data_IF_821078618261
#
_entry.id   IF_821078618261
#
_cell.length_a   1.000
_cell.length_b   1.000
_cell.length_c   1.000
_cell.angle_alpha   90.00
_cell.angle_beta   90.00
_cell.angle_gamma   90.00
#
_symmetry.space_group_name_H-M   'P 1'
#
loop_
_entity.id
_entity.type
_entity.pdbx_description
1 polymer ?
#
# COMPACT_ATOMS: atom_id res chain seq x y z
N UNK A 1 -28.25 51.22 39.33
CA UNK A 1 -27.68 50.97 38.79
C UNK A 1 -28.40 49.37 38.77
N UNK A 2 -28.88 48.83 37.46
CA UNK A 2 -29.59 47.34 37.24
C UNK A 2 -28.31 46.72 36.48
N UNK A 3 -28.00 45.53 36.98
CA UNK A 3 -27.17 44.84 36.30
C UNK A 3 -27.80 43.91 35.59
N UNK A 4 -27.87 44.21 34.55
CA UNK A 4 -28.13 43.27 33.39
C UNK A 4 -27.17 41.70 33.52
N UNK A 5 -28.08 40.94 33.54
CA UNK A 5 -27.54 39.54 33.78
C UNK A 5 -27.67 39.08 32.04
N UNK A 6 -26.85 39.08 30.89
CA UNK A 6 -26.96 38.03 30.27
C UNK A 6 -26.59 36.72 30.16
N UNK A 7 -27.69 36.00 29.94
CA UNK A 7 -27.91 34.72 29.91
C UNK A 7 -27.41 34.60 28.17
N UNK A 8 -26.02 33.46 28.89
CA UNK A 8 -25.34 33.08 27.37
C UNK A 8 -25.78 31.45 27.40
N UNK A 9 -26.78 31.30 26.63
CA UNK A 9 -27.39 30.26 25.92
C UNK A 9 -25.61 29.51 25.28
N UNK A 10 -25.21 28.80 25.47
CA UNK A 10 -24.01 27.51 25.15
C UNK A 10 -24.90 26.25 24.43
N UNK A 11 -24.90 26.88 23.85
CA UNK A 11 -25.31 25.90 22.42
C UNK A 11 -24.54 24.77 22.13
N UNK A 12 -24.44 23.58 23.35
CA UNK A 12 -23.68 22.41 22.78
C UNK A 12 -24.16 21.72 21.97
N UNK A 13 -23.54 22.23 20.75
CA UNK A 13 -23.73 20.67 19.54
C UNK A 13 -23.38 19.71 19.89
N UNK A 14 -24.19 18.49 20.22
CA UNK A 14 -23.55 17.22 20.27
C UNK A 14 -23.33 16.63 18.68
N UNK A 15 -22.33 16.72 18.42
CA UNK A 15 -21.77 16.24 17.21
C UNK A 15 -22.30 14.66 17.87
N UNK A 16 -22.90 13.97 17.66
CA UNK A 16 -23.32 12.83 17.61
C UNK A 16 -22.00 11.51 16.75
N UNK A 17 -20.89 11.30 17.37
CA UNK A 17 -19.56 10.48 16.42
C UNK A 17 -20.43 9.96 15.84
N UNK A 18 -21.27 9.50 14.54
CA UNK A 18 -21.56 8.54 13.55
C UNK A 18 -20.14 7.96 13.64
N UNK A 19 -20.30 6.50 13.77
CA UNK A 19 -18.56 5.73 13.51
C UNK A 19 -19.05 5.44 11.92
N UNK A 20 -17.61 6.16 11.47
CA UNK A 20 -17.19 5.69 10.16
C UNK A 20 -17.46 4.46 9.58
N UNK A 21 -18.38 4.50 8.53
CA UNK A 21 -18.88 3.10 7.83
C UNK A 21 -17.11 2.85 7.42
N UNK A 22 -16.68 1.73 7.39
CA UNK A 22 -15.66 0.79 6.37
C UNK A 22 -15.97 0.18 4.98
N UNK A 23 -15.50 0.29 3.75
CA UNK A 23 -15.64 -0.99 2.64
C UNK A 23 -13.87 -1.55 2.82
N UNK A 24 -13.48 -2.31 2.45
CA UNK A 24 -12.41 -3.00 1.75
C UNK A 24 -13.20 -3.22 0.28
N UNK A 25 -12.69 -2.57 -0.75
CA UNK A 25 -13.11 -2.70 -2.27
C UNK A 25 -11.39 -3.18 -2.37
N UNK A 26 -11.85 -4.12 -3.06
CA UNK A 26 -10.06 -4.87 -3.93
C UNK A 26 -10.44 -5.87 -4.99
N UNK A 27 -9.15 -5.40 -5.71
CA UNK A 27 -9.05 -6.42 -6.88
C UNK A 27 -8.02 -7.55 -6.63
N UNK A 28 -8.20 -8.71 -6.76
CA UNK A 28 -7.28 -9.43 -6.99
C UNK A 28 -6.93 -10.73 -8.14
N UNK A 29 -6.32 -10.30 -8.90
CA UNK A 29 -5.35 -11.87 -9.84
C UNK A 29 -4.84 -13.02 -9.10
N UNK A 30 -3.86 -12.78 -8.93
CA UNK A 30 -3.26 -14.22 -8.58
C UNK A 30 -3.39 -14.40 -6.25
N UNK A 31 -4.93 -13.52 -5.92
CA UNK A 31 -5.18 -13.75 -4.88
C UNK A 31 -4.00 -13.08 -3.48
N UNK A 32 -2.92 -12.67 -3.56
CA UNK A 32 -2.39 -11.72 -2.74
C UNK A 32 -2.95 -10.58 -1.92
N UNK A 33 -3.42 -10.01 -3.48
CA UNK A 33 -4.47 -8.68 -2.68
C UNK A 33 -5.70 -9.04 -1.51
N UNK A 34 -5.97 -10.38 -2.39
CA UNK A 34 -7.31 -10.68 -1.47
C UNK A 34 -7.02 -11.45 0.08
N UNK A 35 -5.61 -11.65 0.23
CA UNK A 35 -5.33 -12.26 1.65
C UNK A 35 -5.18 -11.12 2.48
N UNK A 36 -4.94 -9.89 2.24
CA UNK A 36 -4.40 -8.78 2.73
C UNK A 36 -5.63 -7.87 2.92
N UNK A 37 -6.85 -8.34 1.92
CA UNK A 37 -8.04 -7.36 2.54
C UNK A 37 -9.08 -8.20 3.38
N UNK A 38 -9.28 -9.11 2.95
CA UNK A 38 -9.97 -10.41 4.54
C UNK A 38 -8.74 -10.10 5.56
N UNK A 39 -7.88 -9.94 5.79
CA UNK A 39 -7.49 -9.38 7.35
C UNK A 39 -7.62 -7.87 7.31
N UNK A 40 -7.31 -7.23 6.45
CA UNK A 40 -8.45 -5.72 7.02
C UNK A 40 -9.44 -5.84 7.53
N UNK A 41 -10.56 -6.64 6.62
CA UNK A 41 -11.77 -6.82 6.82
C UNK A 41 -11.79 -7.24 8.63
N UNK A 42 -10.88 -8.29 8.55
CA UNK A 42 -10.63 -9.17 9.84
C UNK A 42 -10.87 -8.36 10.93
N UNK A 43 -9.69 -7.13 10.97
CA UNK A 43 -9.21 -6.28 11.78
C UNK A 43 -9.65 -5.08 12.01
N UNK A 44 -11.14 -5.08 11.42
CA UNK A 44 -11.50 -3.37 10.99
C UNK A 44 -12.76 -3.43 11.17
N UNK A 45 -13.16 -5.28 11.51
CA UNK A 45 -15.00 -5.41 11.39
C UNK A 45 -15.72 -4.45 10.09
N UNK A 46 -15.01 -4.44 8.87
CA UNK A 46 -15.31 -3.36 7.35
C UNK A 46 -16.03 -4.17 6.73
N UNK A 47 -16.35 -4.21 6.19
CA UNK A 47 -18.16 -4.55 4.80
C UNK A 47 -16.49 -4.51 3.67
N UNK A 48 -16.78 -5.94 3.18
CA UNK A 48 -15.94 -6.48 1.80
C UNK A 48 -16.01 -6.71 0.90
N UNK A 49 -15.66 -6.51 -0.54
CA UNK A 49 -16.41 -6.70 -1.74
C UNK A 49 -14.97 -6.85 -2.76
N UNK A 50 -14.96 -7.75 -3.57
CA UNK A 50 -14.05 -8.11 -4.76
C UNK A 50 -14.87 -7.40 -5.52
N UNK A 51 -13.92 -6.58 -6.38
CA UNK A 51 -13.74 -5.87 -7.80
C UNK A 51 -13.25 -7.16 -8.67
N UNK A 52 -14.56 -7.55 -9.86
CA UNK A 52 -14.28 -8.62 -10.38
C UNK A 52 -14.78 -8.08 -12.25
N UNK A 53 -13.55 -8.53 -13.18
CA UNK A 53 -13.34 -8.11 -14.40
C UNK A 53 -14.40 -8.80 -15.38
N UNK A 54 -15.53 -8.50 -16.06
CA UNK A 54 -16.36 -9.39 -16.56
C UNK A 54 -15.68 -10.61 -17.74
N UNK A 55 -14.39 -10.35 -18.27
CA UNK A 55 -13.53 -11.12 -18.53
C UNK A 55 -12.74 -11.08 -17.99
N UNK A 56 -12.55 -12.52 -16.79
CA UNK A 56 -11.23 -12.11 -16.03
C UNK A 56 -9.66 -12.53 -16.53
N UNK A 57 -8.96 -12.41 -15.77
CA UNK A 57 -7.51 -12.84 -15.96
C UNK A 57 -7.07 -14.31 -15.50
N UNK A 58 -7.64 -15.51 -16.73
CA UNK A 58 -7.65 -16.66 -16.61
C UNK A 58 -6.47 -17.30 -16.68
N UNK A 59 -5.18 -16.70 -17.39
CA UNK A 59 -4.02 -17.22 -17.78
C UNK A 59 -3.12 -17.23 -16.57
N UNK A 60 -1.62 -17.46 -16.98
CA UNK A 60 -0.83 -17.88 -16.39
C UNK A 60 -0.17 -16.36 -16.18
N UNK A 61 0.85 -16.01 -14.97
CA UNK A 61 1.56 -14.78 -14.82
C UNK A 61 1.82 -13.78 -16.19
N UNK A 62 2.44 -14.97 -16.89
CA UNK A 62 2.59 -14.55 -18.21
C UNK A 62 1.77 -13.61 -19.03
N UNK A 63 0.79 -14.35 -19.60
CA UNK A 63 -0.80 -14.15 -20.12
C UNK A 63 -1.57 -13.13 -19.26
N UNK A 64 -1.58 -12.80 -18.30
CA UNK A 64 -1.61 -11.60 -17.21
C UNK A 64 -0.96 -10.45 -17.50
N UNK A 65 0.59 -10.34 -17.50
CA UNK A 65 1.46 -9.67 -18.42
C UNK A 65 1.19 -8.92 -19.72
N UNK A 66 0.94 -10.04 -20.72
CA UNK A 66 1.02 -9.70 -22.07
C UNK A 66 -0.66 -8.96 -22.36
N UNK A 67 -1.74 -9.47 -21.52
CA UNK A 67 -2.92 -8.56 -21.77
C UNK A 67 -2.87 -7.40 -20.91
N UNK A 68 -2.16 -7.21 -20.26
CA UNK A 68 -2.48 -5.93 -18.96
C UNK A 68 -1.28 -4.88 -20.42
N UNK A 69 -0.79 -5.21 -20.67
CA UNK A 69 0.22 -4.45 -21.62
C UNK A 69 -0.89 -4.42 -22.88
N UNK A 70 -1.29 -5.15 -23.27
CA UNK A 70 -2.09 -5.12 -24.84
C UNK A 70 -2.82 -3.91 -24.41
N UNK A 71 -4.06 -4.11 -23.13
CA UNK A 71 -4.74 -3.49 -22.39
C UNK A 71 -4.45 -1.86 -22.61
N UNK A 72 -3.36 -1.55 -21.82
CA UNK A 72 -2.44 -0.24 -21.61
C UNK A 72 -2.33 0.21 -22.91
N UNK A 73 -1.16 -0.56 -23.98
CA UNK A 73 -0.71 0.15 -25.04
C UNK A 73 -2.24 0.48 -26.09
N UNK A 74 -3.52 0.17 -26.14
CA UNK A 74 -4.51 0.14 -26.80
C UNK A 74 -5.56 1.08 -26.17
N UNK A 75 -5.13 1.35 -24.95
CA UNK A 75 -5.74 2.21 -24.20
C UNK A 75 -7.44 2.15 -23.69
N UNK A 76 -7.38 0.61 -24.05
CA UNK A 76 -8.77 -0.47 -24.23
C UNK A 76 -8.70 -0.34 -21.90
N UNK A 77 -9.85 -0.18 -21.44
CA UNK A 77 -10.27 -0.52 -19.87
C UNK A 77 -10.97 -1.70 -20.01
N UNK A 78 -10.82 -2.36 -18.92
CA UNK A 78 -11.63 -4.54 -18.96
C UNK A 78 -12.75 -3.54 -17.95
N UNK A 79 -13.83 -3.99 -18.58
CA UNK A 79 -15.48 -4.27 -18.29
C UNK A 79 -15.22 -4.46 -16.47
N UNK A 80 -15.79 -4.11 -15.87
CA UNK A 80 -16.18 -4.32 -14.54
C UNK A 80 -17.61 -5.31 -14.27
N UNK A 81 -18.13 -6.43 -13.41
CA UNK A 81 -19.12 -6.36 -12.90
C UNK A 81 -19.53 -5.35 -12.20
N UNK A 82 -20.91 -5.21 -12.20
CA UNK A 82 -21.41 -4.29 -11.33
C UNK A 82 -21.01 -4.56 -9.89
N UNK A 83 -20.80 -3.63 -8.71
CA UNK A 83 -21.03 -3.62 -7.55
C UNK A 83 -21.97 -3.59 -6.79
N UNK A 84 -21.98 -5.11 -5.61
CA UNK A 84 -23.18 -4.73 -4.86
C UNK A 84 -23.28 -3.62 -3.98
N UNK A 85 -22.21 -3.25 -3.44
CA UNK A 85 -22.06 -2.29 -2.22
C UNK A 85 -22.50 -0.59 -2.79
N UNK A 86 -23.02 0.28 -2.66
CA UNK A 86 -23.01 1.55 -2.68
C UNK A 86 -22.01 2.25 -2.26
N UNK A 87 -21.31 2.91 -2.84
CA UNK A 87 -20.04 3.57 -2.48
C UNK A 87 -20.52 4.77 -1.74
N UNK A 88 -21.89 5.27 -1.66
CA UNK A 88 -21.85 6.69 -1.32
C UNK A 88 -22.64 6.10 0.18
N UNK A 89 -22.58 4.31 0.88
CA UNK A 89 -22.88 4.51 2.02
C UNK A 89 -21.61 4.41 3.11
N UNK A 90 -20.30 4.83 2.46
CA UNK A 90 -19.83 4.37 3.08
C UNK A 90 -18.55 5.80 2.78
N UNK A 91 -17.87 6.24 4.51
CA UNK A 91 -16.82 7.06 4.42
C UNK A 91 -15.73 6.84 3.86
N UNK A 92 -15.18 5.85 4.44
CA UNK A 92 -13.64 5.25 3.89
C UNK A 92 -13.63 3.91 3.08
N UNK A 93 -13.30 3.61 2.23
CA UNK A 93 -13.02 3.24 0.67
C UNK A 93 -11.21 2.69 1.41
N UNK A 94 -10.89 1.02 1.87
CA UNK A 94 -9.85 0.93 1.74
C UNK A 94 -9.89 -0.26 0.33
N UNK A 95 -8.56 0.84 -0.72
CA UNK A 95 -9.06 0.28 -2.15
C UNK A 95 -7.71 -0.54 -2.41
N UNK A 96 -7.66 -1.53 -2.66
CA UNK A 96 -6.99 -3.16 -2.90
C UNK A 96 -6.95 -3.57 -4.29
N UNK A 97 -5.28 -3.41 -4.69
CA UNK A 97 -5.22 -3.74 -5.70
C UNK A 97 -3.55 -4.21 -5.97
N UNK A 98 -3.11 -5.07 -7.09
CA UNK A 98 -2.09 -5.46 -7.21
C UNK A 98 -1.05 -4.54 -8.42
N UNK A 99 0.29 -4.00 -8.18
CA UNK A 99 0.72 -3.22 -8.56
C UNK A 99 1.36 -4.07 -10.26
N UNK A 100 0.51 -3.54 -11.25
CA UNK A 100 0.99 -3.59 -12.73
C UNK A 100 1.61 -2.74 -13.82
N UNK A 101 2.69 -3.28 -13.63
CA UNK A 101 3.52 -1.91 -14.88
C UNK A 101 3.65 -0.62 -13.67
N UNK A 102 4.36 -0.57 -12.44
CA UNK A 102 4.77 0.53 -11.67
C UNK A 102 3.14 1.09 -11.01
N UNK A 103 2.27 1.16 -11.39
CA UNK A 103 0.90 1.53 -10.05
C UNK A 103 -0.17 0.62 -10.52
N UNK A 104 -1.67 0.84 -10.31
CA UNK A 104 -2.43 0.12 -10.09
C UNK A 104 -3.18 -0.80 -10.76
N UNK A 105 -3.45 -1.85 -10.95
CA UNK A 105 -3.93 -2.59 -12.04
C UNK A 105 -5.11 -2.17 -13.17
N UNK A 106 -5.67 -1.98 -14.32
CA UNK A 106 -5.84 -1.29 -15.08
C UNK A 106 -7.88 -1.67 -14.48
N UNK A 107 -8.49 -3.29 -13.75
CA UNK A 107 -10.01 -2.86 -13.60
C UNK A 107 -9.96 -1.90 -12.41
N UNK A 108 -9.05 -1.26 -11.70
CA UNK A 108 -8.69 -0.04 -10.73
C UNK A 108 -9.14 1.35 -11.39
N UNK A 109 -8.26 1.53 -12.81
CA UNK A 109 -8.42 2.42 -13.61
C UNK A 109 -10.25 2.70 -14.42
N UNK A 110 -11.24 1.49 -14.18
CA UNK A 110 -12.35 0.97 -14.69
C UNK A 110 -13.11 2.11 -13.86
N UNK A 111 -12.82 1.11 -12.79
CA UNK A 111 -13.56 1.33 -11.25
C UNK A 111 -13.59 3.04 -10.99
N UNK A 112 -12.66 3.29 -11.18
CA UNK A 112 -12.34 5.06 -10.98
C UNK A 112 -13.27 5.93 -11.83
N UNK A 113 -13.13 5.19 -13.25
CA UNK A 113 -14.56 5.93 -13.93
C UNK A 113 -15.89 5.79 -13.80
N UNK A 114 -16.24 4.60 -13.12
CA UNK A 114 -17.26 4.02 -13.36
C UNK A 114 -18.16 4.80 -11.98
N UNK A 115 -17.19 4.96 -11.13
CA UNK A 115 -17.68 5.19 -9.44
C UNK A 115 -17.58 6.33 -9.01
N UNK A 116 -18.52 7.28 -7.99
CA UNK A 116 -18.04 8.41 -7.68
C UNK A 116 -17.45 8.32 -5.66
N UNK A 117 -16.41 8.80 -6.38
CA UNK A 117 -15.34 8.35 -4.89
C UNK A 117 -15.14 10.01 -4.26
N UNK A 118 -16.40 11.70 -5.08
CA UNK A 118 -15.86 12.15 -4.15
C UNK A 118 -16.36 12.45 -2.83
N UNK A 119 -15.76 13.16 -2.12
CA UNK A 119 -15.54 13.47 -0.22
C UNK A 119 -15.51 12.15 0.53
N UNK A 120 -14.98 11.27 -0.19
CA UNK A 120 -14.65 10.31 0.24
C UNK A 120 -13.12 9.76 0.95
N UNK A 121 -13.16 9.45 1.63
CA UNK A 121 -11.53 9.18 2.63
C UNK A 121 -10.69 7.37 1.89
N UNK A 122 -9.68 7.76 0.64
CA UNK A 122 -9.31 6.74 0.26
C UNK A 122 -7.98 6.43 1.19
N UNK A 123 -8.32 4.95 1.25
CA UNK A 123 -6.40 4.48 1.76
C UNK A 123 -5.84 3.41 0.86
N UNK A 124 -5.10 3.60 0.20
CA UNK A 124 -4.96 2.82 -1.02
C UNK A 124 -3.48 1.07 0.12
N UNK A 125 -4.39 -0.18 -0.52
CA UNK A 125 -3.68 -0.99 -0.31
C UNK A 125 -3.01 -1.68 -1.28
N UNK A 126 -1.83 -1.99 -1.57
CA UNK A 126 -1.70 -2.60 -3.23
C UNK A 126 -0.22 -4.29 -2.32
N UNK A 127 -0.62 -5.21 -3.51
CA UNK A 127 1.03 -6.34 -3.35
C UNK A 127 1.30 -6.13 -4.50
N UNK A 128 2.93 -5.76 -4.18
CA UNK A 128 3.58 -6.08 -5.52
C UNK A 128 4.68 -6.80 -5.65
N UNK A 129 5.72 -7.28 -7.04
CA UNK A 129 6.70 -8.06 -6.72
C UNK A 129 8.07 -6.99 -6.47
N UNK A 130 7.62 -6.21 -6.42
CA UNK A 130 9.05 -4.90 -6.02
C UNK A 130 8.26 -3.82 -5.52
N UNK A 131 7.52 -2.62 -5.45
CA UNK A 131 7.16 -1.75 -5.25
C UNK A 131 6.19 -1.03 -5.95
N UNK A 132 5.78 0.03 -5.56
CA UNK A 132 5.08 0.91 -6.53
C UNK A 132 3.62 1.89 -5.53
N UNK A 133 3.76 1.34 -4.79
CA UNK A 133 2.48 2.19 -3.35
C UNK A 133 2.55 4.10 -4.14
N UNK A 134 3.94 4.52 -3.99
CA UNK A 134 4.12 5.87 -3.82
C UNK A 134 3.40 6.44 -5.75
N UNK A 135 4.13 5.80 -6.69
CA UNK A 135 2.84 6.10 -8.12
C UNK A 135 2.31 5.68 -7.78
N UNK A 136 1.67 4.89 -7.77
CA UNK A 136 -0.19 4.39 -7.92
C UNK A 136 -0.78 5.25 -6.93
N UNK A 137 -0.38 5.88 -5.68
CA UNK A 137 -1.08 6.92 -4.54
C UNK A 137 -0.86 7.89 -5.56
N UNK A 138 0.54 8.19 -6.02
CA UNK A 138 0.11 9.89 -6.77
C UNK A 138 -0.81 9.97 -8.01
N UNK A 139 -0.65 8.31 -8.45
CA UNK A 139 -2.00 8.28 -9.52
C UNK A 139 -3.25 8.60 -9.33
N UNK A 140 -3.68 7.93 -7.84
CA UNK A 140 -5.38 7.66 -7.13
C UNK A 140 -4.83 9.09 -7.50
N UNK A 141 -4.57 10.37 -6.45
CA UNK A 141 -4.46 11.07 -6.54
C UNK A 141 -5.27 12.36 -7.73
N UNK A 142 -4.00 12.01 -8.83
CA UNK A 142 -4.99 13.03 -9.43
C UNK A 142 -5.82 12.39 -10.32
N UNK A 143 -6.52 11.04 -10.13
CA UNK A 143 -7.32 10.45 -10.89
C UNK A 143 -8.69 10.88 -9.67
N UNK A 144 -8.63 11.04 -8.87
CA UNK A 144 -9.97 11.44 -7.82
C UNK A 144 -9.22 12.42 -7.01
N UNK A 145 -9.60 13.96 -7.69
CA UNK A 145 -8.95 15.03 -6.88
C UNK A 145 -10.20 15.44 -5.47
N UNK A 146 -11.60 15.17 -6.17
CA UNK A 146 -12.45 15.40 -4.82
C UNK A 146 -12.18 14.88 -4.01
N UNK A 147 -11.63 13.58 -3.66
CA UNK A 147 -11.30 12.35 -2.56
C UNK A 147 -10.02 12.69 -2.06
N UNK A 148 -10.48 12.17 -0.76
CA UNK A 148 -9.04 12.51 0.41
C UNK A 148 -7.70 10.92 0.30
N UNK A 149 -7.04 11.00 -0.44
CA UNK A 149 -6.36 10.16 -0.74
C UNK A 149 -5.20 9.73 0.43
N UNK A 150 -5.14 8.56 1.51
CA UNK A 150 -4.38 8.82 2.86
C UNK A 150 -2.73 8.06 1.87
N UNK A 151 -2.55 7.90 3.25
CA UNK A 151 -1.39 6.90 3.25
C UNK A 151 -1.33 5.70 3.15
N UNK A 152 -1.02 4.62 1.91
CA UNK A 152 -1.03 3.55 1.84
C UNK A 152 -0.37 2.39 2.82
N UNK A 153 -1.56 1.16 2.62
CA UNK A 153 0.05 0.19 3.09
C UNK A 153 0.39 -0.77 2.07
N UNK A 154 1.37 -1.13 1.74
CA UNK A 154 2.22 -1.64 0.73
C UNK A 154 2.51 -3.14 1.06
N UNK A 155 2.65 -4.41 0.62
CA UNK A 155 3.20 -5.34 0.72
C UNK A 155 3.87 -6.25 -0.65
N UNK A 156 5.18 -6.56 -0.54
CA UNK A 156 5.77 -7.71 -1.55
C UNK A 156 4.83 -9.26 -1.60
N UNK A 157 4.68 -9.69 -2.31
CA UNK A 157 3.89 -11.03 -2.76
C UNK A 157 4.42 -11.58 -1.85
N UNK A 158 6.03 -11.84 -1.95
CA UNK A 158 6.69 -13.03 -1.08
C UNK A 158 6.44 -12.71 0.28
N UNK A 159 6.17 -12.11 0.73
CA UNK A 159 6.21 -11.34 2.09
C UNK A 159 4.73 -11.24 2.67
N UNK A 160 3.55 -11.87 1.65
CA UNK A 160 2.27 -11.44 2.58
C UNK A 160 2.29 -12.23 3.74
N UNK A 161 2.95 -13.34 4.45
CA UNK A 161 2.56 -13.48 5.32
C UNK A 161 3.01 -12.56 6.14
N UNK A 162 3.55 -11.93 6.25
CA UNK A 162 3.91 -10.42 7.80
C UNK A 162 2.51 -9.46 7.71
N UNK A 163 1.84 -9.47 6.74
CA UNK A 163 0.66 -8.26 6.30
C UNK A 163 -0.01 -8.52 7.61
N UNK A 164 0.16 -9.47 8.32
CA UNK A 164 -1.31 -9.41 9.71
C UNK A 164 -0.70 -8.50 10.53
N UNK A 165 0.70 -8.74 11.09
CA UNK A 165 1.65 -7.73 11.93
C UNK A 165 1.82 -6.42 11.41
N UNK A 166 2.08 -6.26 9.89
CA UNK A 166 2.10 -5.00 9.72
C UNK A 166 1.19 -4.09 9.63
N UNK A 167 -0.18 -4.73 9.01
CA UNK A 167 -1.54 -4.38 9.03
C UNK A 167 -1.52 -3.65 10.58
N UNK A 168 -1.73 -4.33 11.87
CA UNK A 168 -1.65 -4.03 12.76
C UNK A 168 -1.30 -3.18 13.39
N UNK A 169 -0.30 -2.71 13.24
CA UNK A 169 0.37 -1.69 13.38
C UNK A 169 0.25 -0.49 12.41
N UNK A 170 -0.21 -0.49 11.10
CA UNK A 170 -0.42 0.79 10.31
C UNK A 170 -1.77 1.04 10.73
N UNK A 171 -2.67 0.34 10.75
CA UNK A 171 -4.07 0.20 11.21
C UNK A 171 -4.36 1.34 13.09
N UNK A 172 -3.13 0.94 13.85
CA UNK A 172 -2.88 1.82 14.80
C UNK A 172 -2.41 2.66 14.92
N UNK A 173 -1.10 3.38 14.22
CA UNK A 173 -0.43 4.21 13.78
C UNK A 173 -1.22 5.66 12.94
N UNK A 174 -2.20 5.13 12.31
CA UNK A 174 -2.87 6.13 11.39
C UNK A 174 -4.70 6.46 11.59
N UNK A 175 -5.26 5.77 12.83
CA UNK A 175 -6.23 5.48 14.10
C UNK A 175 -7.33 4.99 13.16
N UNK A 176 -7.21 3.91 12.17
CA UNK A 176 -8.04 3.09 11.73
C UNK A 176 -8.79 1.87 13.16
N UNK A 177 -7.60 1.41 13.93
CA UNK A 177 -7.81 0.58 14.78
C UNK A 177 -7.33 1.14 16.33
N UNK A 178 -8.00 0.81 17.26
CA UNK A 178 -7.23 1.21 18.58
C UNK A 178 -6.65 0.71 18.88
N UNK A 179 -5.51 1.38 19.70
CA UNK A 179 -4.29 0.91 20.35
C UNK A 179 -3.27 1.40 20.27
N UNK A 180 -1.80 1.69 21.10
CA UNK A 180 -1.04 2.65 21.11
C UNK A 180 0.62 1.36 20.49
N UNK A 181 1.13 2.09 19.44
CA UNK A 181 2.00 1.18 19.27
C UNK A 181 3.79 2.86 19.28
N UNK A 182 4.58 1.82 19.94
CA UNK A 182 6.13 2.76 19.70
C UNK A 182 5.94 3.15 18.45
N UNK A 183 6.52 4.88 18.29
CA UNK A 183 6.61 5.31 16.90
C UNK A 183 8.11 4.66 16.54
N UNK A 184 8.18 4.30 15.38
CA UNK A 184 9.80 3.49 15.01
C UNK A 184 10.76 4.79 14.92
N UNK A 185 11.77 4.58 15.05
CA UNK A 185 13.00 5.33 15.07
C UNK A 185 12.98 5.85 13.70
N UNK A 186 13.77 7.05 13.31
CA UNK A 186 14.42 6.96 11.89
C UNK A 186 15.56 6.26 11.93
N UNK A 187 15.46 6.10 10.40
CA UNK A 187 17.07 6.05 9.75
C UNK A 187 18.18 6.37 10.21
N UNK A 188 19.18 5.86 10.45
CA UNK A 188 20.73 6.49 10.80
C UNK A 188 21.17 7.31 9.67
N UNK A 189 22.16 8.04 9.76
CA UNK A 189 23.00 8.55 8.25
C UNK A 189 23.00 7.53 7.78
N UNK A 190 23.25 8.05 6.11
CA UNK A 190 23.67 7.01 5.17
C UNK A 190 25.12 6.64 5.34
N UNK A 191 25.74 5.76 5.66
CA UNK A 191 26.91 5.14 5.54
C UNK A 191 27.83 4.13 4.22
N UNK A 192 28.86 4.10 4.15
CA UNK A 192 29.71 3.38 3.06
C UNK A 192 28.97 1.52 3.02
N UNK A 193 28.28 0.68 2.85
CA UNK A 193 27.83 -0.49 2.70
C UNK A 193 29.27 -1.36 3.04
N UNK A 194 29.10 -1.84 4.49
CA UNK A 194 30.38 -3.23 4.48
C UNK A 194 29.77 -4.54 4.10
N UNK A 195 30.56 -5.72 3.39
CA UNK A 195 30.67 -6.86 3.37
C UNK A 195 29.70 -7.65 4.07
N UNK A 196 29.37 -7.29 5.18
CA UNK A 196 28.19 -8.28 5.95
C UNK A 196 27.25 -7.23 5.25
N UNK A 197 27.19 -6.43 5.44
CA UNK A 197 25.57 -5.53 5.13
C UNK A 197 25.27 -6.07 3.50
N UNK A 198 26.12 -5.96 2.71
CA UNK A 198 26.55 -6.30 1.32
C UNK A 198 25.36 -7.59 1.45
N UNK A 199 26.49 -8.73 2.15
CA UNK A 199 25.82 -10.24 2.05
C UNK A 199 24.51 -10.04 2.87
N UNK A 200 23.74 -9.09 3.42
CA UNK A 200 22.75 -9.19 3.93
C UNK A 200 21.55 -9.01 2.67
N UNK A 201 22.10 -7.96 2.10
CA UNK A 201 21.27 -7.20 0.82
C UNK A 201 21.37 -8.53 -0.50
N UNK A 202 22.24 -9.47 -0.20
CA UNK A 202 22.49 -10.73 -2.02
C UNK A 202 21.66 -11.53 -1.13
N UNK A 203 21.47 -11.95 0.26
CA UNK A 203 20.15 -12.83 0.56
C UNK A 203 19.45 -12.67 0.18
N UNK A 204 19.01 -11.04 1.21
CA UNK A 204 17.51 -10.93 0.93
C UNK A 204 16.71 -10.56 -1.05
N UNK A 205 17.57 -10.02 -1.71
CA UNK A 205 17.37 -9.88 -2.92
C UNK A 205 17.39 -11.23 -3.43
N UNK A 206 18.24 -12.25 -3.39
CA UNK A 206 18.70 -13.03 -4.16
C UNK A 206 17.23 -14.22 -5.31
N UNK A 207 15.99 -14.19 -4.34
CA UNK A 207 15.11 -14.51 -5.17
C UNK A 207 14.13 -13.82 -6.18
N UNK A 208 14.65 -12.62 -6.19
CA UNK A 208 14.54 -11.55 -6.81
C UNK A 208 14.62 -11.35 -9.09
N UNK A 209 13.68 -11.61 -9.48
CA UNK A 209 13.97 -11.57 -11.20
C UNK A 209 14.37 -10.56 -11.46
N UNK A 210 14.37 -9.47 -10.97
CA UNK A 210 14.68 -8.53 -12.10
C UNK A 210 15.94 -7.77 -11.25
N UNK A 211 17.24 -7.11 -12.06
CA UNK A 211 18.80 -6.54 -11.69
C UNK A 211 18.05 -5.25 -11.04
N UNK A 212 18.76 -5.13 -9.84
CA UNK A 212 18.85 -3.90 -8.94
C UNK A 212 19.54 -3.26 -8.64
N UNK A 213 20.67 -3.35 -8.95
CA UNK A 213 21.98 -3.01 -8.73
C UNK A 213 22.88 -3.10 -7.91
N UNK A 214 23.67 -2.35 -7.35
CA UNK A 214 24.65 -2.71 -5.87
C UNK A 214 24.22 -1.65 -5.39
N UNK A 215 24.51 -2.04 -4.07
CA UNK A 215 24.10 -1.19 -2.87
C UNK A 215 25.30 -0.70 -2.92
N UNK A 216 25.23 1.32 -2.15
CA UNK A 216 26.66 1.90 -2.63
C UNK A 216 26.58 2.48 -0.65
N UNK A 217 25.15 2.61 -0.23
CA UNK A 217 25.17 3.12 1.16
C UNK A 217 24.14 2.79 2.10
N UNK A 218 23.85 2.88 2.92
CA UNK A 218 23.34 1.86 3.82
C UNK A 218 23.02 2.88 5.08
N UNK A 219 21.51 3.23 5.35
CA UNK A 219 20.91 3.71 6.60
C UNK A 219 20.65 2.82 7.50
N UNK A 220 19.97 2.12 8.63
CA UNK A 220 19.87 1.27 9.71
C UNK A 220 18.42 1.82 10.47
N UNK A 221 17.31 1.37 10.81
CA UNK A 221 16.36 1.68 11.94
C UNK A 221 16.51 0.31 12.76
N UNK A 222 16.75 0.24 13.88
CA UNK A 222 17.12 -1.14 14.70
C UNK A 222 15.44 -1.00 15.79
N UNK A 223 15.10 -1.44 15.40
CA UNK A 223 13.56 -1.85 16.80
C UNK A 223 13.67 -2.90 18.01
N UNK A 224 13.02 -3.70 18.41
CA UNK A 224 12.88 -4.06 19.49
C UNK A 224 12.88 -5.57 18.67
N UNK A 225 11.96 -6.17 17.47
CA UNK A 225 12.03 -7.15 16.31
C UNK A 225 12.96 -7.44 15.80
N UNK A 226 13.26 -6.04 14.91
CA UNK A 226 14.03 -6.17 13.69
C UNK A 226 14.72 -5.03 13.33
N UNK A 227 15.90 -5.16 12.64
CA UNK A 227 16.89 -4.14 12.10
C UNK A 227 16.74 -4.43 10.66
N UNK A 228 16.00 -3.05 10.16
CA UNK A 228 16.03 -2.79 8.71
C UNK A 228 16.54 -1.87 8.48
N UNK A 229 17.04 -2.01 7.11
CA UNK A 229 17.91 -1.48 6.09
C UNK A 229 17.69 -0.74 5.16
N UNK A 230 17.83 0.32 4.72
CA UNK A 230 17.98 1.35 4.18
C UNK A 230 19.33 1.98 2.88
N UNK A 231 18.85 1.01 1.57
CA UNK A 231 19.84 0.91 0.85
C UNK A 231 20.23 1.89 -0.02
N UNK A 232 20.84 2.37 -0.27
CA UNK A 232 21.13 3.43 -2.07
C UNK A 232 21.53 2.52 -2.56
N UNK A 233 20.84 2.13 -3.82
CA UNK A 233 21.55 1.16 -5.08
C UNK A 233 21.82 2.28 -5.73
N UNK A 234 22.87 1.83 -7.12
CA UNK A 234 23.45 2.50 -8.12
C UNK A 234 22.81 0.78 -9.18
N UNK A 235 22.17 1.72 -10.02
CA UNK A 235 21.54 0.75 -11.02
C UNK A 235 21.90 1.03 -12.51
N UNK A 236 21.22 0.35 -13.40
CA UNK A 236 20.76 1.04 -14.28
C UNK A 236 19.15 0.75 -14.86
N UNK A 237 18.84 2.10 -15.45
CA UNK A 237 17.07 2.15 -15.89
C UNK A 237 16.81 1.78 -17.33
N UNK A 238 15.82 1.38 -17.79
CA UNK A 238 15.60 0.28 -18.43
C UNK A 238 15.96 1.45 -19.89
N UNK A 239 16.68 3.29 -19.98
CA UNK A 239 17.02 3.65 -20.82
C UNK A 239 18.62 3.28 -20.76
N UNK A 240 19.00 2.42 -19.81
CA UNK A 240 20.76 2.19 -19.52
C UNK A 240 21.71 3.58 -19.02
N UNK A 241 20.56 4.06 -18.83
CA UNK A 241 21.29 5.67 -17.97
C UNK A 241 21.13 4.77 -16.14
N UNK A 242 22.05 5.51 -15.40
CA UNK A 242 21.95 5.54 -14.19
C UNK A 242 21.17 5.78 -13.46
N UNK A 243 20.65 4.95 -13.05
CA UNK A 243 19.76 5.30 -11.98
C UNK A 243 19.79 4.62 -10.34
N UNK A 244 19.73 5.32 -9.48
CA UNK A 244 19.84 5.75 -7.87
C UNK A 244 17.95 4.66 -7.80
N UNK A 245 18.28 4.03 -6.98
CA UNK A 245 16.94 3.25 -5.59
C UNK A 245 17.19 3.06 -4.57
N UNK A 246 16.21 3.44 -3.98
CA UNK A 246 16.24 3.51 -2.39
C UNK A 246 15.83 1.52 -2.59
N UNK A 247 16.64 0.52 -1.84
CA UNK A 247 15.90 -0.66 -1.39
C UNK A 247 15.75 -0.77 0.19
N UNK A 248 14.64 -1.89 0.61
CA UNK A 248 14.41 -1.69 1.85
C UNK A 248 14.20 -2.97 1.78
N UNK A 249 15.64 -3.34 3.13
CA UNK A 249 15.34 -5.13 3.41
C UNK A 249 15.03 -5.00 4.92
N UNK A 250 14.45 -5.88 5.71
CA UNK A 250 14.85 -6.14 7.26
C UNK A 250 14.97 -7.82 7.57
N UNK A 251 15.61 -7.67 8.94
CA UNK A 251 16.11 -8.56 9.47
C UNK A 251 15.60 -8.45 10.73
N UNK A 252 14.61 -9.73 10.97
CA UNK A 252 13.99 -10.32 12.17
C UNK A 252 15.37 -10.55 13.11
N UNK A 253 14.33 -10.52 14.34
CA UNK A 253 15.98 -10.88 15.58
C UNK A 253 15.80 -11.94 16.11
N UNK A 254 14.33 -12.95 16.11
CA UNK A 254 13.96 -14.20 16.27
C UNK A 254 15.11 -15.32 15.55
N UNK A 255 15.57 -16.07 16.42
CA UNK A 255 16.64 -17.22 15.77
C UNK A 255 16.43 -17.82 14.40
N UNK A 256 17.37 -17.83 13.86
CA UNK A 256 16.92 -18.17 12.49
C UNK A 256 16.27 -16.94 11.26
N UNK A 257 16.01 -15.86 11.69
CA UNK A 257 15.91 -15.19 10.85
C UNK A 257 16.14 -14.50 9.60
N UNK A 258 15.95 -14.56 8.65
CA UNK A 258 16.58 -14.17 7.49
C UNK A 258 16.29 -13.36 6.83
N UNK A 259 17.14 -12.21 5.94
CA UNK A 259 16.79 -10.94 5.45
C UNK A 259 15.32 -11.01 4.25
N UNK A 260 14.83 -10.42 4.73
CA UNK A 260 13.79 -9.78 3.76
C UNK A 260 13.58 -8.61 2.67
N UNK A 261 13.94 -9.19 1.59
CA UNK A 261 13.28 -7.78 0.83
C UNK A 261 11.98 -7.45 0.59
N UNK A 262 11.94 -6.14 1.47
CA UNK A 262 11.02 -5.14 1.53
C UNK A 262 10.02 -4.63 0.39
N UNK A 263 10.40 -3.89 -0.39
CA UNK A 263 10.69 -2.60 -0.85
C UNK A 263 11.74 -1.96 -2.01
N UNK A 264 11.63 -1.72 -2.85
CA UNK A 264 12.13 -0.87 -3.76
C UNK A 264 11.27 0.34 -4.12
N UNK A 265 12.28 1.53 -3.74
CA UNK A 265 11.15 3.13 -4.24
C UNK A 265 12.60 3.55 -5.24
N UNK A 266 11.62 3.68 -6.36
CA UNK A 266 12.60 4.52 -7.53
C UNK A 266 12.47 5.76 -7.83
#
# INVERSE_FOLDING_TARGET
MKKLLLSLVMTTCITAGYAQKKLVLYFSEGGTTKVVAEELQKQLGADIESIEAVEPYSGDFQATIQRSNKERQSGQMPALKPLKSNIADYDIIFLGYPIWGGTYALPIATLLKEQNFDGKTIVPFCSFGSGGLNTSSADLKKALPNAKIQKGYGVRAARVDAAAKELDRFLKENGYKEGVVSKLPEYSAQQPVTEEEKAIFDAACSSYQFPLGTPSTVGKRITDDSTDYQFTVKGRGMNGEEAVSTIFVTVGKEEGAKPEFTEVVR
#
